data_IF_601194191998
#
_entry.id   IF_601194191998
#
_cell.length_a   1.000
_cell.length_b   1.000
_cell.length_c   1.000
_cell.angle_alpha   90.00
_cell.angle_beta   90.00
_cell.angle_gamma   90.00
#
_symmetry.space_group_name_H-M   'P 1'
#
loop_
_entity.id
_entity.type
_entity.pdbx_description
1 polymer ?
#
# COMPACT_ATOMS: atom_id res chain seq x y z
N UNK A 1 70.28 32.92 -1.13
CA UNK A 1 69.63 32.11 -1.36
C UNK A 1 68.56 32.71 -2.55
N UNK A 2 68.54 31.59 -3.70
CA UNK A 2 67.70 32.00 -4.57
C UNK A 2 66.03 31.20 -3.64
N UNK A 3 65.76 31.84 -4.33
CA UNK A 3 63.40 31.44 -3.78
C UNK A 3 63.52 30.63 -5.16
N UNK A 4 63.31 29.75 -4.95
CA UNK A 4 62.72 28.80 -6.62
C UNK A 4 61.70 28.92 -6.50
N UNK A 5 60.61 29.67 -7.57
CA UNK A 5 59.22 29.87 -7.71
C UNK A 5 58.68 28.94 -8.38
N UNK A 6 57.82 28.02 -7.77
CA UNK A 6 57.36 26.83 -8.20
C UNK A 6 55.51 27.24 -8.98
N UNK A 7 55.97 27.10 -9.97
CA UNK A 7 54.88 27.37 -10.81
C UNK A 7 53.50 26.28 -10.84
N UNK A 8 52.51 26.83 -9.91
CA UNK A 8 51.37 25.93 -9.40
C UNK A 8 50.52 25.82 -10.94
N UNK A 9 50.29 24.60 -11.36
CA UNK A 9 49.39 24.15 -12.50
C UNK A 9 48.51 24.14 -11.73
N UNK A 10 47.41 24.93 -12.70
CA UNK A 10 46.02 25.13 -12.23
C UNK A 10 45.55 24.00 -13.08
N UNK A 11 44.93 23.17 -12.20
CA UNK A 11 44.24 21.51 -12.36
C UNK A 11 42.79 22.25 -13.24
N UNK A 12 42.81 22.34 -14.35
CA UNK A 12 41.72 22.34 -14.91
C UNK A 12 40.72 20.97 -14.73
N UNK A 13 39.87 21.14 -13.69
CA UNK A 13 38.94 20.01 -13.94
C UNK A 13 38.13 19.80 -14.99
N UNK A 14 38.03 18.73 -15.39
CA UNK A 14 37.22 18.64 -16.98
C UNK A 14 35.72 18.59 -16.24
N UNK A 15 35.05 19.53 -16.66
CA UNK A 15 33.72 19.51 -16.41
C UNK A 15 32.74 18.79 -16.75
N UNK A 16 33.20 18.32 -18.06
CA UNK A 16 32.37 17.13 -19.16
C UNK A 16 32.27 15.88 -17.73
N UNK A 17 33.18 15.17 -17.27
CA UNK A 17 33.23 14.42 -16.79
C UNK A 17 33.04 13.83 -15.52
N UNK A 18 32.92 14.99 -15.05
CA UNK A 18 32.39 15.25 -13.63
C UNK A 18 30.58 15.51 -14.01
N UNK A 19 30.35 15.94 -15.09
CA UNK A 19 28.78 16.09 -15.55
C UNK A 19 28.37 14.85 -16.15
N UNK A 20 29.26 13.88 -16.45
CA UNK A 20 29.12 12.31 -17.25
C UNK A 20 28.86 11.58 -15.70
N UNK A 21 29.80 11.56 -15.12
CA UNK A 21 29.79 10.95 -13.61
C UNK A 21 28.43 11.66 -12.79
N UNK A 22 27.91 12.52 -12.79
CA UNK A 22 26.59 12.93 -11.56
C UNK A 22 25.74 11.84 -12.85
N UNK A 23 25.38 12.53 -13.72
CA UNK A 23 24.20 12.25 -14.56
C UNK A 23 24.18 10.79 -14.27
N UNK A 24 25.49 9.76 -14.46
CA UNK A 24 24.67 8.19 -14.47
C UNK A 24 24.09 8.18 -13.09
N UNK A 25 25.29 8.89 -12.07
CA UNK A 25 24.54 8.54 -10.53
C UNK A 25 23.49 8.71 -10.15
N UNK A 26 23.00 9.86 -10.87
CA UNK A 26 21.12 10.35 -11.02
C UNK A 26 20.66 9.08 -11.07
N UNK A 27 20.70 8.78 -12.88
CA UNK A 27 20.36 7.72 -13.66
C UNK A 27 20.35 6.63 -12.85
N UNK A 28 21.27 6.27 -12.07
CA UNK A 28 21.38 4.54 -11.78
C UNK A 28 20.25 4.76 -10.32
N UNK A 29 20.32 5.82 -9.44
CA UNK A 29 19.58 5.83 -8.31
C UNK A 29 17.95 6.32 -8.71
N UNK A 30 18.17 6.98 -9.82
CA UNK A 30 16.34 6.73 -10.34
C UNK A 30 16.02 5.67 -10.90
N UNK A 31 17.05 4.33 -11.38
CA UNK A 31 16.56 3.09 -11.76
C UNK A 31 16.21 2.36 -10.69
N UNK A 32 17.11 2.60 -9.63
CA UNK A 32 17.34 1.38 -8.81
C UNK A 32 16.12 1.93 -7.18
N UNK A 33 15.90 3.20 -7.58
CA UNK A 33 15.07 3.94 -6.58
C UNK A 33 13.08 2.61 -6.42
N UNK A 34 13.17 1.89 -5.84
CA UNK A 34 11.89 0.99 -5.52
C UNK A 34 11.07 2.27 -4.52
N UNK A 35 9.70 2.29 -5.38
CA UNK A 35 8.64 2.71 -4.72
C UNK A 35 8.17 1.81 -3.56
N UNK A 36 8.21 1.94 -2.32
CA UNK A 36 7.63 1.33 -1.16
C UNK A 36 6.35 2.25 -1.24
N UNK A 37 5.16 1.02 -1.32
CA UNK A 37 3.69 0.90 -1.14
C UNK A 37 3.60 2.03 0.21
N UNK A 38 2.87 2.75 0.38
CA UNK A 38 2.57 3.57 1.78
C UNK A 38 1.29 1.96 2.69
N UNK A 39 1.66 1.50 3.28
CA UNK A 39 0.46 0.68 4.46
C UNK A 39 -0.27 2.07 5.20
N UNK A 40 -1.33 1.31 4.89
CA UNK A 40 -2.29 2.37 5.88
C UNK A 40 -2.21 2.63 7.50
N UNK A 41 -1.79 1.69 7.67
CA UNK A 41 -1.13 1.68 9.36
C UNK A 41 0.49 0.96 9.34
N UNK A 42 1.21 1.07 10.00
CA UNK A 42 2.18 0.54 10.23
C UNK A 42 1.89 -0.23 11.12
N UNK A 43 2.37 -1.67 11.03
CA UNK A 43 1.88 -3.20 11.91
C UNK A 43 3.14 -3.62 12.43
N UNK A 44 3.91 -3.31 13.55
CA UNK A 44 4.96 -4.67 13.82
C UNK A 44 4.71 -5.67 14.11
N UNK A 45 4.97 -6.64 12.79
CA UNK A 45 4.34 -7.95 12.68
C UNK A 45 5.77 -8.76 13.79
N UNK A 46 5.03 -9.54 14.77
CA UNK A 46 6.35 -10.44 15.50
C UNK A 46 7.24 -11.32 14.49
N UNK A 47 8.29 -11.49 15.32
CA UNK A 47 9.04 -12.35 14.73
C UNK A 47 8.70 -13.61 14.56
N UNK A 48 8.88 -14.31 13.11
CA UNK A 48 8.68 -15.53 12.88
C UNK A 48 9.82 -16.50 12.42
N UNK A 49 9.64 -17.57 13.10
CA UNK A 49 10.47 -18.68 12.37
C UNK A 49 10.57 -19.47 10.93
N UNK A 50 9.39 -19.38 10.61
CA UNK A 50 8.87 -19.87 9.08
C UNK A 50 9.15 -19.16 8.15
N UNK A 51 10.23 -20.35 7.25
CA UNK A 51 10.77 -20.11 5.81
C UNK A 51 9.57 -19.88 5.02
N UNK A 52 8.40 -20.15 5.04
CA UNK A 52 7.05 -20.11 3.70
C UNK A 52 7.30 -18.63 3.15
N UNK A 53 7.95 -18.63 2.35
CA UNK A 53 7.62 -17.57 1.28
C UNK A 53 6.55 -17.03 0.89
N UNK A 54 5.92 -15.71 0.95
CA UNK A 54 4.20 -15.47 0.89
C UNK A 54 4.74 -15.23 -0.81
N UNK A 55 3.57 -15.62 -1.51
CA UNK A 55 3.19 -15.35 -2.59
C UNK A 55 3.29 -14.11 -3.23
N UNK A 56 3.86 -13.85 -4.13
CA UNK A 56 3.91 -12.34 -4.79
C UNK A 56 3.17 -11.51 -5.57
N UNK A 57 2.22 -12.76 -5.67
CA UNK A 57 0.89 -12.09 -6.57
C UNK A 57 -0.22 -13.03 -6.40
N UNK A 58 -1.75 -12.42 -6.73
CA UNK A 58 -2.60 -13.15 -6.07
C UNK A 58 -2.79 -13.20 -5.02
N UNK A 59 -2.28 -12.41 -3.95
CA UNK A 59 -2.21 -12.08 -2.58
C UNK A 59 -4.01 -10.76 -2.46
N UNK A 60 -4.71 -11.36 -1.73
CA UNK A 60 -5.48 -10.75 -0.89
C UNK A 60 -4.82 -10.69 1.13
N UNK A 61 -4.33 -9.45 1.34
CA UNK A 61 -3.95 -8.95 2.61
C UNK A 61 -4.81 -8.62 3.44
N UNK A 62 -5.01 -9.19 4.39
CA UNK A 62 -5.17 -8.67 5.85
C UNK A 62 -4.81 -8.01 6.93
N UNK A 63 -4.61 -6.71 6.81
CA UNK A 63 -4.19 -6.08 8.08
C UNK A 63 -4.87 -5.67 9.23
N UNK A 64 -4.59 -6.29 10.67
CA UNK A 64 -5.01 -5.96 11.67
C UNK A 64 -4.47 -4.99 12.49
N UNK A 65 -4.98 -4.13 13.08
CA UNK A 65 -4.21 -2.94 13.65
C UNK A 65 -4.16 -3.60 15.42
N UNK A 66 -3.64 -3.34 16.29
CA UNK A 66 -3.85 -3.59 17.74
C UNK A 66 -5.24 -3.18 18.71
N UNK A 67 -5.49 -1.96 17.65
CA UNK A 67 -7.18 -1.39 18.28
C UNK A 67 -8.40 -2.40 17.41
N UNK A 68 -7.91 -3.62 16.71
CA UNK A 68 -8.78 -4.52 16.56
C UNK A 68 -9.52 -3.91 14.81
N UNK A 69 -9.13 -3.01 14.68
CA UNK A 69 -9.82 -2.78 13.00
C UNK A 69 -8.93 -3.27 11.89
N UNK A 70 -9.68 -3.75 10.90
CA UNK A 70 -8.96 -4.34 9.99
C UNK A 70 -9.21 -3.42 8.88
N UNK A 71 -8.14 -3.97 7.63
CA UNK A 71 -8.41 -3.19 6.32
C UNK A 71 -7.49 -4.69 5.35
N UNK A 72 -8.01 -4.52 4.30
CA UNK A 72 -7.93 -5.07 3.14
C UNK A 72 -6.89 -4.68 1.97
N UNK A 73 -6.08 -5.16 1.90
CA UNK A 73 -5.27 -5.15 0.80
C UNK A 73 -5.36 -5.81 -0.51
N UNK A 74 -5.90 -5.44 -1.92
CA UNK A 74 -5.87 -6.54 -3.40
C UNK A 74 -4.65 -6.11 -4.07
N UNK A 75 -3.86 -7.24 -4.72
CA UNK A 75 -2.80 -7.03 -5.50
C UNK A 75 -2.98 -6.80 -6.63
N UNK A 76 -4.76 -7.01 -7.15
CA UNK A 76 -4.56 -6.95 -9.14
C UNK A 76 -6.10 -5.33 -8.74
N UNK A 77 -5.61 -4.51 -9.83
CA UNK A 77 -6.32 -3.47 -10.06
C UNK A 77 -7.88 -3.98 -10.90
N UNK A 78 -7.73 -4.70 -11.37
CA UNK A 78 -9.23 -5.48 -11.79
C UNK A 78 -9.68 -6.50 -10.66
N UNK A 79 -9.13 -7.08 -9.97
CA UNK A 79 -9.53 -7.35 -8.73
C UNK A 79 -10.25 -6.66 -7.91
N UNK A 80 -10.14 -5.02 -7.53
CA UNK A 80 -10.48 -4.31 -6.94
C UNK A 80 -11.86 -3.79 -7.57
N UNK A 81 -11.99 -3.63 -8.42
CA UNK A 81 -12.81 -2.85 -8.86
C UNK A 81 -14.08 -3.95 -9.25
N UNK A 82 -13.84 -5.61 -9.61
CA UNK A 82 -14.38 -6.29 -9.71
C UNK A 82 -15.44 -6.77 -8.33
N UNK A 83 -14.20 -6.51 -7.18
CA UNK A 83 -14.74 -6.61 -5.88
C UNK A 83 -15.81 -5.22 -4.97
N UNK A 84 -15.32 -4.13 -5.56
CA UNK A 84 -16.10 -3.17 -5.30
C UNK A 84 -17.62 -3.05 -5.85
N UNK A 85 -17.11 -3.08 -7.34
CA UNK A 85 -18.41 -3.37 -8.11
C UNK A 85 -19.83 -4.40 -7.05
N UNK A 86 -19.06 -5.49 -7.61
CA UNK A 86 -20.17 -6.89 -6.28
C UNK A 86 -20.38 -6.21 -4.67
N UNK A 87 -19.90 -5.27 -4.06
CA UNK A 87 -20.19 -4.87 -3.02
C UNK A 87 -21.27 -3.69 -2.91
N UNK A 88 -20.89 -2.96 -3.94
CA UNK A 88 -21.96 -1.57 -4.82
C UNK A 88 -23.32 -2.74 -4.85
N UNK A 89 -23.17 -3.66 -5.81
CA UNK A 89 -24.52 -4.57 -6.13
C UNK A 89 -25.53 -4.91 -4.85
N UNK A 90 -24.64 -5.35 -3.35
CA UNK A 90 -24.69 -5.93 -2.98
C UNK A 90 -25.64 -5.28 -1.48
N UNK A 91 -25.06 -3.89 -1.56
CA UNK A 91 -25.03 -3.01 -0.60
C UNK A 91 -26.34 -1.49 -1.17
N UNK A 92 -26.05 -1.79 -2.40
CA UNK A 92 -26.86 -0.82 -3.33
C UNK A 92 -26.22 0.69 -2.80
N UNK A 93 -24.57 0.84 -3.04
CA UNK A 93 -24.25 2.07 -2.92
C UNK A 93 -23.63 2.28 -4.21
N UNK A 94 -24.13 3.58 -4.78
CA UNK A 94 -23.88 3.48 -6.50
C UNK A 94 -22.54 4.59 -6.34
N UNK A 95 -21.94 4.42 -6.90
CA UNK A 95 -20.49 4.50 -7.16
C UNK A 95 -19.80 5.38 -8.09
N UNK A 96 -19.43 6.79 -8.46
CA UNK A 96 -19.21 7.36 -9.49
C UNK A 96 -18.08 6.67 -10.21
N UNK A 97 -17.75 7.10 -11.54
CA UNK A 97 -16.72 6.26 -12.40
C UNK A 97 -15.43 6.90 -12.02
N UNK A 98 -15.66 8.20 -11.38
CA UNK A 98 -13.85 8.82 -10.82
C UNK A 98 -13.66 7.95 -9.81
N UNK A 99 -15.09 7.73 -8.65
CA UNK A 99 -14.85 7.45 -7.02
C UNK A 99 -14.07 5.79 -7.58
N UNK A 100 -14.23 4.93 -8.87
CA UNK A 100 -14.30 3.60 -8.86
C UNK A 100 -12.55 3.41 -9.42
N UNK A 101 -11.91 4.77 -10.21
CA UNK A 101 -10.63 4.95 -10.85
C UNK A 101 -10.02 5.34 -9.27
N UNK A 102 -10.64 5.67 -8.49
CA UNK A 102 -10.12 6.61 -7.19
C UNK A 102 -9.43 5.08 -6.29
N UNK A 103 -10.59 4.35 -6.17
CA UNK A 103 -10.32 3.13 -5.55
C UNK A 103 -9.48 1.80 -6.35
N UNK A 104 -9.50 2.05 -7.10
CA UNK A 104 -8.23 1.05 -8.43
C UNK A 104 -6.93 1.42 -8.03
N UNK A 105 -6.67 2.62 -7.76
CA UNK A 105 -5.31 3.17 -7.33
C UNK A 105 -5.22 2.92 -5.80
N UNK A 106 -6.25 2.95 -5.25
CA UNK A 106 -5.67 2.65 -3.54
C UNK A 106 -5.25 1.34 -3.35
N UNK A 107 -4.18 1.68 -2.48
CA UNK A 107 -3.54 0.13 -2.02
C UNK A 107 -4.18 -0.81 -1.21
N UNK A 108 -5.06 -0.18 -0.77
CA UNK A 108 -5.66 -0.71 1.13
C UNK A 108 -6.70 0.47 1.06
N UNK A 109 -7.99 -0.67 1.82
CA UNK A 109 -8.77 0.18 2.18
C UNK A 109 -9.39 -0.59 3.63
N UNK A 110 -10.17 0.52 3.99
CA UNK A 110 -11.00 -0.11 5.64
C UNK A 110 -11.68 0.77 5.83
N UNK A 111 -12.88 1.30 4.97
CA UNK A 111 -14.11 2.04 5.46
C UNK A 111 -14.81 1.26 5.23
N UNK A 112 -16.02 1.40 5.84
CA UNK A 112 -17.58 0.90 5.95
C UNK A 112 -18.00 1.11 4.50
N UNK A 113 -19.04 0.24 3.56
CA UNK A 113 -18.82 0.34 2.52
C UNK A 113 -20.30 1.37 2.69
N UNK A 114 -20.96 1.98 3.36
CA UNK A 114 -21.72 2.93 3.37
C UNK A 114 -21.29 4.78 3.09
N UNK A 115 -20.02 4.71 4.06
CA UNK A 115 -19.49 5.97 3.94
C UNK A 115 -17.96 5.58 2.92
N UNK A 116 -17.98 4.80 2.32
CA UNK A 116 -16.93 4.23 0.98
C UNK A 116 -16.94 5.72 -0.13
N UNK A 117 -18.19 6.05 -0.75
CA UNK A 117 -18.55 7.34 -1.26
C UNK A 117 -17.38 7.88 -0.92
N UNK A 118 -18.05 8.82 0.44
CA UNK A 118 -17.72 10.29 0.85
C UNK A 118 -16.33 10.08 1.21
N UNK A 119 -15.80 9.08 1.43
CA UNK A 119 -14.14 9.03 1.32
C UNK A 119 -13.26 9.28 0.03
N UNK A 120 -14.00 8.29 -0.49
CA UNK A 120 -13.22 8.28 -2.12
C UNK A 120 -13.41 9.68 -2.68
N UNK A 121 -14.05 10.88 -2.28
CA UNK A 121 -13.92 12.42 -2.64
C UNK A 121 -13.04 13.03 -2.23
N UNK A 122 -12.87 12.74 -0.66
CA UNK A 122 -11.48 13.55 -0.21
C UNK A 122 -10.27 13.54 -1.14
N UNK A 123 -9.29 14.51 -0.73
CA UNK A 123 -7.93 14.49 -1.24
C UNK A 123 -7.24 13.15 -0.72
N UNK A 124 -6.34 12.75 -1.30
CA UNK A 124 -5.30 11.77 -1.08
C UNK A 124 -4.61 11.73 0.41
N UNK A 125 -4.03 12.84 0.52
CA UNK A 125 -3.50 13.10 2.00
C UNK A 125 -4.11 13.11 3.28
N UNK A 126 -5.75 13.69 2.86
CA UNK A 126 -6.68 13.28 4.10
C UNK A 126 -6.85 12.28 3.58
N UNK A 127 -7.39 11.43 3.00
CA UNK A 127 -8.07 10.07 3.11
C UNK A 127 -6.44 9.23 3.57
N UNK A 128 -5.40 9.24 3.95
CA UNK A 128 -4.22 8.79 4.44
C UNK A 128 -4.46 8.51 5.96
N UNK A 129 -4.98 10.14 6.54
CA UNK A 129 -5.20 10.87 7.83
C UNK A 129 -6.24 9.77 8.02
N UNK A 130 -7.45 10.06 7.56
CA UNK A 130 -9.02 9.62 7.76
C UNK A 130 -8.97 8.45 7.72
N UNK A 131 -8.60 7.74 6.59
CA UNK A 131 -8.44 6.15 7.00
C UNK A 131 -8.23 5.26 8.09
N UNK A 132 -6.82 5.93 9.22
CA UNK A 132 -6.36 5.42 10.50
C UNK A 132 -7.56 5.76 11.25
N UNK A 133 -8.52 6.38 11.25
CA UNK A 133 -9.86 6.29 12.15
C UNK A 133 -10.75 5.49 11.97
N UNK A 134 -10.68 4.74 10.51
CA UNK A 134 -11.81 3.70 9.92
C UNK A 134 -11.20 2.25 10.66
N UNK A 135 -12.10 1.54 9.81
CA UNK A 135 -12.21 -0.17 10.10
C UNK A 135 -13.17 -0.93 9.37
N UNK A 136 -12.95 -1.72 8.50
CA UNK A 136 -13.94 -2.75 8.15
C UNK A 136 -14.79 -3.62 9.73
N UNK A 137 -15.93 -3.17 9.30
CA UNK A 137 -16.98 -4.12 10.34
C UNK A 137 -16.65 -5.28 10.32
N UNK A 138 -16.39 -5.91 11.34
CA UNK A 138 -16.41 -7.75 11.82
C UNK A 138 -17.29 -8.19 12.85
N UNK A 139 -18.25 -7.59 13.17
CA UNK A 139 -19.50 -7.55 14.31
C UNK A 139 -20.03 -8.88 13.78
N UNK A 140 -20.51 -9.65 14.68
CA UNK A 140 -22.05 -10.41 14.93
C UNK A 140 -23.04 -9.99 13.90
N UNK A 141 -23.38 -8.26 14.16
CA UNK A 141 -24.16 -7.90 13.46
C UNK A 141 -24.13 -7.44 11.92
N UNK A 142 -22.83 -7.08 12.18
CA UNK A 142 -22.33 -6.48 10.64
C UNK A 142 -21.07 -6.71 10.60
N UNK A 143 -21.23 -7.87 9.61
CA UNK A 143 -19.86 -8.63 9.09
C UNK A 143 -19.55 -8.53 7.54
N UNK A 144 -19.08 -7.00 7.17
CA UNK A 144 -18.59 -6.38 5.83
C UNK A 144 -17.62 -7.27 5.74
N UNK A 145 -16.51 -7.25 6.44
CA UNK A 145 -15.42 -8.03 6.31
C UNK A 145 -15.83 -9.41 5.63
N UNK A 146 -16.92 -10.16 5.93
CA UNK A 146 -17.18 -11.49 5.47
C UNK A 146 -17.18 -11.10 4.22
N UNK A 147 -18.35 -10.45 3.71
CA UNK A 147 -18.84 -9.97 2.18
C UNK A 147 -17.66 -9.43 1.41
N UNK A 148 -16.46 -8.64 1.96
CA UNK A 148 -15.32 -8.16 1.41
C UNK A 148 -14.79 -9.45 0.70
N UNK A 149 -14.52 -10.65 1.50
CA UNK A 149 -13.61 -11.58 1.51
C UNK A 149 -14.20 -12.67 0.05
N UNK A 150 -15.59 -12.68 0.43
CA UNK A 150 -16.23 -13.60 -0.50
C UNK A 150 -16.41 -13.08 -1.78
N UNK A 151 -16.82 -11.80 -1.58
CA UNK A 151 -16.53 -11.04 -3.28
C UNK A 151 -15.30 -10.80 -4.19
N UNK A 152 -14.16 -11.10 -3.29
CA UNK A 152 -12.68 -11.08 -3.57
C UNK A 152 -12.39 -12.64 -4.11
N UNK A 153 -13.01 -13.44 -3.43
CA UNK A 153 -12.48 -15.02 -3.34
C UNK A 153 -13.90 -15.37 -4.85
N UNK A 154 -14.38 -14.74 -5.06
CA UNK A 154 -15.83 -14.71 -6.09
C UNK A 154 -14.96 -14.22 -7.57
N UNK A 155 -14.37 -12.81 -7.42
CA UNK A 155 -14.05 -12.03 -8.86
C UNK A 155 -12.51 -13.31 -8.92
N UNK A 156 -11.56 -13.56 -7.77
CA UNK A 156 -10.44 -14.77 -8.18
C UNK A 156 -10.67 -15.58 -6.99
N UNK A 157 -10.73 -17.10 -8.07
CA UNK A 157 -10.46 -18.08 -7.27
C UNK A 157 -9.10 -18.62 -6.80
N UNK A 158 -7.83 -17.99 -7.01
CA UNK A 158 -6.65 -18.64 -6.68
C UNK A 158 -6.07 -17.24 -6.06
N UNK A 159 -6.89 -16.69 -5.39
CA UNK A 159 -7.03 -15.88 -4.59
C UNK A 159 -6.07 -16.22 -2.87
N UNK A 160 -4.86 -16.30 -2.25
CA UNK A 160 -4.13 -17.01 -1.45
C UNK A 160 -4.53 -15.24 -0.25
N UNK A 161 -5.43 -15.68 0.63
CA UNK A 161 -4.89 -15.01 1.99
C UNK A 161 -3.98 -14.67 3.05
N UNK A 162 -3.35 -13.51 3.01
CA UNK A 162 -2.24 -13.95 4.24
C UNK A 162 -3.22 -12.33 4.82
N UNK A 163 -2.52 -13.03 5.94
CA UNK A 163 -2.85 -11.80 7.66
C UNK A 163 -1.65 -11.48 7.97
N UNK A 164 -1.94 -10.19 8.59
CA UNK A 164 -0.73 -9.49 8.93
C UNK A 164 -1.39 -8.52 10.27
N UNK A 165 -0.92 -8.98 11.35
CA UNK A 165 -1.55 -8.71 12.65
C UNK A 165 -0.50 -8.18 13.71
N UNK A 166 -0.74 -7.22 13.91
CA UNK A 166 0.47 -6.44 15.15
C UNK A 166 0.33 -7.24 16.27
N UNK A 167 1.99 -6.63 16.77
CA UNK A 167 2.56 -8.14 18.03
C UNK A 167 1.50 -7.55 19.13
N UNK A 168 0.93 -6.54 19.42
CA UNK A 168 0.20 -6.37 20.42
C UNK A 168 -1.71 -6.85 20.23
N UNK A 169 -2.20 -7.10 19.44
CA UNK A 169 -3.13 -7.57 18.57
C UNK A 169 -3.64 -8.73 19.96
N UNK A 170 -4.81 -8.69 20.63
CA UNK A 170 -5.06 -9.66 21.68
C UNK A 170 -5.69 -11.01 20.41
N UNK A 171 -5.28 -11.96 20.30
CA UNK A 171 -5.54 -13.07 19.77
C UNK A 171 -6.63 -13.84 20.46
N UNK A 172 -7.62 -13.73 20.71
CA UNK A 172 -8.62 -14.61 21.32
C UNK A 172 -8.81 -15.96 20.40
N UNK A 173 -8.34 -16.88 20.31
CA UNK A 173 -8.31 -18.00 20.12
C UNK A 173 -9.58 -18.50 20.75
N UNK A 174 -10.94 -18.38 20.36
CA UNK A 174 -11.59 -19.30 21.00
C UNK A 174 -12.22 -20.38 19.84
#
# INVERSE_FOLDING_TARGET
MAKVKVKRKSTLIDMTAMSDVTVLLLTFFMLTSTFVQKEPVQVSTPSSVSEIKIPEINVLQVLVEPSGKIFISLDKQEDRVNVLNAMSSMYGVPFTPEQINKFRLANSFGVPIKQMPGFLDLKSDIQDQTLKNYGIPCDSANNEFKEWVRAARKANRDLKIAIKADQATPCLLY
#
